data_IF_096118123611
#
_entry.id   IF_096118123611
#
_cell.length_a   1.000
_cell.length_b   1.000
_cell.length_c   1.000
_cell.angle_alpha   90.00
_cell.angle_beta   90.00
_cell.angle_gamma   90.00
#
_symmetry.space_group_name_H-M   'P 1'
#
loop_
_entity.id
_entity.type
_entity.pdbx_description
1 polymer ?
#
# COMPACT_ATOMS: atom_id res chain seq x y z
N UNK A 1 -1.41 26.79 20.77
CA UNK A 1 -1.01 26.39 19.39
C UNK A 1 0.76 25.12 19.68
N UNK A 2 1.05 25.25 20.79
CA UNK A 2 2.15 24.60 21.15
C UNK A 2 2.26 23.38 21.33
N UNK A 3 1.48 23.31 22.61
CA UNK A 3 1.14 21.82 23.12
C UNK A 3 0.17 20.48 21.96
N UNK A 4 0.28 20.80 21.04
CA UNK A 4 -0.47 20.17 19.91
C UNK A 4 0.76 19.57 19.44
N UNK A 5 1.70 20.16 18.76
CA UNK A 5 3.16 19.83 17.84
C UNK A 5 3.75 18.94 18.88
N UNK A 6 3.22 19.51 20.08
CA UNK A 6 4.53 18.20 21.16
C UNK A 6 4.04 17.29 21.24
N UNK A 7 2.29 16.76 20.92
CA UNK A 7 1.69 15.64 20.88
C UNK A 7 2.13 14.35 19.76
N UNK A 8 2.04 15.33 18.51
CA UNK A 8 1.88 14.96 17.27
C UNK A 8 2.79 14.40 16.64
N UNK A 9 3.86 14.99 16.77
CA UNK A 9 5.22 15.57 16.09
C UNK A 9 5.29 16.59 15.30
N UNK A 10 5.90 17.41 14.40
CA UNK A 10 5.85 18.15 13.82
C UNK A 10 5.86 17.28 12.50
N UNK A 11 5.93 17.29 10.94
CA UNK A 11 6.09 16.41 10.05
C UNK A 11 7.39 15.87 9.34
N UNK A 12 7.88 15.15 10.00
CA UNK A 12 8.82 13.84 9.76
C UNK A 12 8.76 13.28 8.73
N UNK A 13 9.51 13.97 7.38
CA UNK A 13 9.90 12.97 6.30
C UNK A 13 9.74 11.97 7.03
N UNK A 14 8.82 10.83 6.23
CA UNK A 14 8.97 9.37 6.46
C UNK A 14 10.30 8.69 6.27
N UNK A 15 10.58 8.05 7.11
CA UNK A 15 11.93 7.24 7.71
C UNK A 15 11.56 6.15 7.22
N UNK A 16 11.90 5.81 6.02
CA UNK A 16 11.24 4.00 5.38
C UNK A 16 12.41 3.25 6.40
N UNK A 17 11.30 2.09 6.79
CA UNK A 17 12.64 1.21 7.41
C UNK A 17 12.80 0.20 6.16
N UNK A 18 14.43 0.49 6.37
CA UNK A 18 15.26 -0.59 5.04
C UNK A 18 14.88 -1.62 4.72
N UNK A 19 13.96 -2.48 5.39
CA UNK A 19 13.25 -3.67 5.48
C UNK A 19 14.20 -4.53 6.45
N UNK A 20 13.62 -5.64 6.37
CA UNK A 20 14.67 -7.28 6.74
C UNK A 20 14.73 -8.60 6.21
N UNK A 21 15.78 -8.84 5.67
CA UNK A 21 15.88 -10.21 4.84
C UNK A 21 15.20 -11.12 5.69
N UNK A 22 14.25 -11.69 5.84
CA UNK A 22 13.95 -13.49 6.30
C UNK A 22 15.17 -14.07 6.21
N UNK A 23 15.94 -14.55 6.98
CA UNK A 23 16.38 -15.69 6.53
C UNK A 23 16.07 -16.82 5.54
N UNK A 24 14.46 -17.14 6.26
CA UNK A 24 14.41 -18.38 5.32
C UNK A 24 12.71 -17.36 5.05
N UNK A 25 12.43 -17.64 3.70
CA UNK A 25 10.99 -17.53 3.76
C UNK A 25 10.00 -18.18 4.49
N UNK A 26 9.11 -17.09 5.76
CA UNK A 26 8.32 -17.85 5.98
C UNK A 26 6.63 -18.42 5.00
N UNK A 27 6.64 -19.09 5.43
CA UNK A 27 5.58 -19.58 4.05
C UNK A 27 4.21 -18.76 4.65
N UNK A 28 3.04 -18.24 4.03
CA UNK A 28 2.01 -17.68 4.15
C UNK A 28 0.98 -18.55 3.27
N UNK A 29 -0.24 -18.31 4.20
CA UNK A 29 -1.65 -18.52 3.26
C UNK A 29 -2.35 -17.20 2.84
N UNK A 30 -2.02 -16.93 1.58
CA UNK A 30 -2.76 -16.11 0.94
C UNK A 30 -4.13 -16.57 0.72
N UNK A 31 -4.82 -15.57 1.13
CA UNK A 31 -6.51 -15.74 0.99
C UNK A 31 -7.11 -15.62 -0.67
N UNK A 32 -8.17 -16.30 -1.04
CA UNK A 32 -8.81 -16.33 -1.92
C UNK A 32 -9.15 -14.91 -2.56
N UNK A 33 -7.87 -14.35 -3.66
CA UNK A 33 -7.77 -13.69 -4.73
C UNK A 33 -6.76 -12.68 -4.30
N UNK A 34 -5.66 -13.06 -3.08
CA UNK A 34 -4.78 -12.41 -2.65
C UNK A 34 -3.27 -13.07 -3.55
N UNK A 35 -2.46 -12.10 -4.10
CA UNK A 35 -1.39 -12.36 -4.72
C UNK A 35 0.01 -12.03 -4.38
N UNK A 36 0.90 -13.22 -4.10
CA UNK A 36 2.46 -12.63 -3.97
C UNK A 36 3.03 -12.23 -4.98
N UNK A 37 3.49 -11.31 -5.12
CA UNK A 37 4.11 -10.07 -5.83
C UNK A 37 5.52 -9.89 -5.57
N UNK A 38 6.45 -11.19 -6.65
CA UNK A 38 7.95 -10.61 -6.19
C UNK A 38 8.62 -9.26 -7.04
N UNK A 39 9.57 -9.11 -6.29
CA UNK A 39 10.25 -7.69 -6.31
C UNK A 39 10.68 -8.06 -8.00
N UNK A 40 11.40 -9.14 -8.32
CA UNK A 40 11.34 -8.85 -10.15
C UNK A 40 10.00 -8.56 -10.66
N UNK A 41 8.90 -8.99 -10.63
CA UNK A 41 7.12 -9.09 -11.33
C UNK A 41 7.05 -7.28 -11.06
N UNK A 42 8.12 -6.80 -9.79
CA UNK A 42 7.64 -5.14 -9.61
C UNK A 42 8.41 -4.14 -10.59
N UNK A 43 9.21 -4.75 -10.79
CA UNK A 43 10.25 -4.14 -11.33
C UNK A 43 9.73 -4.21 -12.89
N UNK A 44 9.38 -5.39 -13.18
CA UNK A 44 8.58 -5.50 -14.23
C UNK A 44 7.65 -4.51 -14.77
N UNK A 45 6.64 -4.58 -14.10
CA UNK A 45 5.72 -3.21 -13.89
C UNK A 45 6.00 -1.82 -14.26
N UNK A 46 7.44 -1.51 -13.71
CA UNK A 46 8.22 -0.27 -14.00
C UNK A 46 9.42 -0.33 -15.20
N UNK A 47 9.13 -1.19 -16.58
CA UNK A 47 9.58 -1.14 -17.48
C UNK A 47 11.33 -1.80 -17.05
N UNK A 48 11.80 -2.44 -15.85
CA UNK A 48 12.98 -3.17 -15.29
C UNK A 48 13.23 -2.05 -13.89
N UNK A 49 12.82 -1.16 -14.08
CA UNK A 49 13.02 0.13 -12.91
C UNK A 49 11.94 -0.37 -11.70
N UNK A 50 12.83 -0.73 -10.63
CA UNK A 50 12.31 -1.40 -9.02
C UNK A 50 11.51 0.28 -8.56
N UNK A 51 11.90 1.18 -8.46
CA UNK A 51 11.51 2.18 -8.01
C UNK A 51 9.89 2.84 -8.67
N UNK A 52 10.29 2.76 -10.53
CA UNK A 52 9.16 3.10 -10.99
C UNK A 52 7.61 1.59 -10.84
N UNK A 53 8.35 0.90 -10.58
CA UNK A 53 7.06 -0.83 -10.53
C UNK A 53 6.39 0.18 -8.87
N UNK A 54 7.07 0.50 -8.21
CA UNK A 54 6.57 1.19 -6.54
C UNK A 54 5.36 1.87 -7.00
N UNK A 55 6.09 2.96 -8.03
CA UNK A 55 5.11 4.29 -8.21
C UNK A 55 3.93 3.42 -8.62
N UNK A 56 3.90 2.58 -9.84
CA UNK A 56 3.02 1.77 -10.37
C UNK A 56 2.04 0.92 -9.69
N UNK A 57 2.37 0.57 -8.59
CA UNK A 57 1.96 -0.12 -7.42
C UNK A 57 0.93 0.89 -6.56
N UNK A 58 1.64 1.89 -6.30
CA UNK A 58 1.17 3.13 -5.17
C UNK A 58 0.01 3.41 -5.86
N UNK A 59 0.08 3.57 -7.28
CA UNK A 59 -0.84 4.42 -8.24
C UNK A 59 -2.22 3.40 -8.26
N UNK A 60 -2.04 2.31 -8.55
CA UNK A 60 -2.52 1.09 -8.61
C UNK A 60 -3.47 1.24 -7.28
N UNK A 61 -3.04 0.97 -6.23
CA UNK A 61 -3.71 1.79 -4.74
C UNK A 61 -4.86 2.39 -4.73
N UNK A 62 -3.96 3.20 -5.06
CA UNK A 62 -4.88 4.98 -4.98
C UNK A 62 -5.86 4.64 -5.74
N UNK A 63 -6.30 4.33 -7.38
CA UNK A 63 -7.31 4.00 -7.93
C UNK A 63 -8.28 2.93 -7.42
N UNK A 64 -7.87 2.05 -7.09
CA UNK A 64 -8.67 0.56 -6.76
C UNK A 64 -9.30 1.44 -5.22
N UNK A 65 -8.72 2.25 -4.39
CA UNK A 65 -8.88 3.01 -3.35
C UNK A 65 -10.72 3.93 -3.80
N UNK A 66 -10.43 4.49 -4.67
CA UNK A 66 -10.99 5.64 -5.23
C UNK A 66 -12.30 4.54 -5.87
N UNK A 67 -12.47 3.74 -6.36
CA UNK A 67 -13.46 3.31 -7.03
C UNK A 67 -14.39 2.54 -5.81
N UNK A 68 -13.37 1.72 -5.08
CA UNK A 68 -14.40 1.13 -4.06
C UNK A 68 -15.01 2.80 -3.45
N UNK A 69 -14.09 3.22 -3.01
CA UNK A 69 -15.56 4.49 -1.97
C UNK A 69 -16.68 5.06 -3.23
N UNK A 70 -16.34 5.02 -4.28
CA UNK A 70 -17.15 5.81 -5.42
C UNK A 70 -18.29 4.87 -5.52
N UNK A 71 -17.75 3.62 -5.62
CA UNK A 71 -19.41 2.04 -5.66
C UNK A 71 -19.73 1.79 -4.25
N UNK A 72 -18.79 2.20 -3.26
CA UNK A 72 -19.77 1.89 -1.71
C UNK A 72 -20.95 3.06 -1.69
N UNK A 73 -20.60 4.20 -2.02
CA UNK A 73 -21.87 5.78 -1.53
C UNK A 73 -22.48 5.55 -2.37
N UNK A 74 -22.43 4.81 -3.64
CA UNK A 74 -23.52 4.66 -4.74
C UNK A 74 -24.94 3.28 -4.32
N UNK A 75 -23.96 2.42 -3.05
CA UNK A 75 -25.25 1.40 -2.95
C UNK A 75 -26.14 2.22 -1.96
N UNK A 76 -27.25 1.47 -2.27
CA UNK A 76 -28.59 1.62 -0.77
C UNK A 76 -27.68 1.45 0.46
N UNK A 77 -28.30 2.11 1.40
CA UNK A 77 -28.46 2.09 2.67
C UNK A 77 -28.56 0.63 2.97
N UNK A 78 -27.77 -0.04 4.20
CA UNK A 78 -28.72 -1.14 4.52
C UNK A 78 -29.64 -1.54 5.19
N UNK A 79 -30.23 -2.34 4.66
CA UNK A 79 -31.96 -2.59 5.23
C UNK A 79 -31.79 -2.85 6.82
N UNK A 80 -33.06 -2.00 7.16
CA UNK A 80 -32.70 -2.22 8.99
C UNK A 80 -33.16 -4.06 9.68
#
# INVERSE_FOLDING_TARGET
MALLEEYFGGPSEPVMASGGRAPKATPIVAAAGEYVVSPAAVAKAGNGNLNRGHTALNAFVKQVRRRNIQRLKSLPGPKK
#
